data_IF_538217221287
#
_entry.id   IF_538217221287
#
_cell.length_a   1.000
_cell.length_b   1.000
_cell.length_c   1.000
_cell.angle_alpha   90.00
_cell.angle_beta   90.00
_cell.angle_gamma   90.00
#
_symmetry.space_group_name_H-M   'P 1'
#
loop_
_entity.id
_entity.type
_entity.pdbx_description
1 polymer ?
#
# COMPACT_ATOMS: atom_id res chain seq x y z
N UNK A 1 18.85 -13.13 23.66
CA UNK A 1 18.57 -11.86 23.30
C UNK A 1 17.50 -11.83 22.14
N UNK A 2 17.33 -12.97 21.30
CA UNK A 2 16.28 -12.50 20.19
C UNK A 2 15.00 -11.52 20.75
N UNK A 3 14.71 -12.66 21.55
CA UNK A 3 13.24 -11.99 22.18
C UNK A 3 13.45 -10.89 23.06
N UNK A 4 14.23 -10.54 23.93
CA UNK A 4 14.12 -9.28 24.42
C UNK A 4 14.49 -8.39 22.99
N UNK A 5 15.38 -8.15 22.20
CA UNK A 5 15.08 -7.40 21.23
C UNK A 5 13.72 -7.01 20.02
N UNK A 6 13.13 -8.37 20.36
CA UNK A 6 11.44 -8.34 19.84
C UNK A 6 10.72 -7.50 20.90
N UNK A 7 10.75 -7.55 21.90
CA UNK A 7 10.56 -7.23 23.03
C UNK A 7 10.58 -5.34 23.20
N UNK A 8 11.71 -5.25 23.23
CA UNK A 8 12.00 -3.99 23.13
C UNK A 8 11.81 -3.30 21.70
N UNK A 9 11.91 -3.82 20.60
CA UNK A 9 11.09 -3.06 19.16
C UNK A 9 9.44 -3.18 19.24
N UNK A 10 8.71 -3.67 19.71
CA UNK A 10 7.10 -3.75 20.21
C UNK A 10 6.84 -2.76 21.23
N UNK A 11 7.73 -2.84 22.78
CA UNK A 11 7.36 -1.93 23.63
C UNK A 11 8.36 0.05 22.53
N UNK A 12 9.14 0.56 22.00
CA UNK A 12 9.23 1.39 20.87
C UNK A 12 8.64 1.66 20.21
N UNK A 13 7.56 0.63 19.22
CA UNK A 13 6.48 1.04 18.70
C UNK A 13 5.53 1.32 19.40
N UNK A 14 5.36 0.38 20.51
CA UNK A 14 4.02 1.04 20.97
C UNK A 14 3.87 2.38 21.60
N UNK A 15 5.09 3.07 22.01
CA UNK A 15 5.47 3.91 22.95
C UNK A 15 5.32 5.38 21.69
N UNK A 16 5.83 4.64 20.32
CA UNK A 16 5.51 5.83 19.33
C UNK A 16 4.17 5.88 18.82
N UNK A 17 3.70 4.92 18.45
CA UNK A 17 1.95 5.02 18.38
C UNK A 17 1.00 5.61 19.26
N UNK A 18 1.38 4.85 20.74
CA UNK A 18 0.91 5.96 21.56
C UNK A 18 0.87 7.47 21.65
N UNK A 19 2.24 7.59 21.16
CA UNK A 19 2.13 9.31 20.95
C UNK A 19 1.84 10.06 19.89
N UNK A 20 1.68 9.64 18.89
CA UNK A 20 1.11 9.50 17.64
C UNK A 20 -0.28 9.73 18.11
N UNK A 21 -0.86 8.89 18.54
CA UNK A 21 -2.38 8.77 19.01
C UNK A 21 -2.52 10.14 19.77
N UNK A 22 -2.05 10.34 21.04
CA UNK A 22 -2.29 11.41 21.95
C UNK A 22 -1.97 12.52 21.23
N UNK A 23 -0.99 12.81 20.55
CA UNK A 23 -0.89 13.51 19.94
C UNK A 23 -1.64 14.06 18.36
N UNK A 24 -2.72 13.05 17.99
CA UNK A 24 -3.08 13.09 16.47
C UNK A 24 -3.45 14.15 16.32
N UNK A 25 -5.08 14.80 17.90
CA UNK A 25 -5.66 15.90 16.87
C UNK A 25 -4.98 17.32 17.38
N UNK A 26 -3.76 17.55 17.73
CA UNK A 26 -2.22 18.18 18.23
C UNK A 26 -1.80 18.52 17.07
N UNK A 27 -1.38 17.30 16.53
CA UNK A 27 -0.24 17.21 15.48
C UNK A 27 -1.29 17.53 14.18
N UNK A 28 -2.48 17.20 13.61
CA UNK A 28 -3.72 17.70 12.82
C UNK A 28 -3.59 19.23 12.82
N UNK A 29 -3.89 19.81 14.03
CA UNK A 29 -3.81 21.29 14.10
C UNK A 29 -3.01 21.91 13.95
N UNK A 30 -1.98 21.87 14.20
CA UNK A 30 -0.65 22.20 13.81
C UNK A 30 -0.14 22.31 12.16
N UNK A 31 -0.39 20.88 11.52
CA UNK A 31 0.12 20.58 10.07
C UNK A 31 -0.98 21.60 9.22
N UNK A 32 -2.46 21.90 10.11
CA UNK A 32 -3.52 22.59 9.60
C UNK A 32 -3.02 24.00 9.40
N UNK A 33 -2.58 24.85 10.81
CA UNK A 33 -1.63 25.59 10.95
C UNK A 33 -0.39 26.56 10.39
N UNK A 34 0.34 25.25 9.81
CA UNK A 34 1.37 25.56 9.18
C UNK A 34 1.42 25.22 7.25
N UNK A 35 0.12 25.01 7.12
CA UNK A 35 -0.47 24.62 5.47
C UNK A 35 -0.40 26.17 4.81
N UNK A 36 -0.10 27.57 6.12
CA UNK A 36 -0.86 28.59 5.64
C UNK A 36 -2.24 29.21 6.33
N UNK A 37 -2.58 30.47 5.60
CA UNK A 37 -3.98 31.19 5.96
C UNK A 37 -4.75 30.80 5.34
N UNK A 38 -4.75 30.43 3.78
CA UNK A 38 -5.23 30.02 2.82
C UNK A 38 -6.36 29.33 2.81
N UNK A 39 -7.75 28.86 2.82
CA UNK A 39 -8.63 28.58 2.91
C UNK A 39 -8.75 26.90 2.44
N UNK A 40 -7.56 27.13 0.89
CA UNK A 40 -7.78 26.38 -0.28
C UNK A 40 -6.79 25.41 0.46
N UNK A 41 -5.63 25.84 0.67
CA UNK A 41 -4.50 24.81 1.34
C UNK A 41 -4.39 24.16 2.65
N UNK A 42 -6.07 24.38 3.54
CA UNK A 42 -6.43 23.82 4.84
C UNK A 42 -7.40 22.86 4.52
N UNK A 43 -8.08 22.87 3.07
CA UNK A 43 -9.23 22.50 2.51
C UNK A 43 -8.71 20.74 2.10
N UNK A 44 -7.22 21.12 1.67
CA UNK A 44 -6.38 20.40 1.07
C UNK A 44 -5.83 19.27 1.99
N UNK A 45 -5.27 19.49 2.82
CA UNK A 45 -4.55 19.06 3.97
C UNK A 45 -5.73 18.14 4.74
N UNK A 46 -6.77 18.96 4.87
CA UNK A 46 -7.76 18.33 5.16
C UNK A 46 -8.16 16.59 4.72
N UNK A 47 -8.51 16.92 2.94
CA UNK A 47 -9.15 15.86 2.16
C UNK A 47 -7.39 14.67 1.63
N UNK A 48 -6.45 15.07 2.05
CA UNK A 48 -5.25 14.34 2.42
C UNK A 48 -5.30 13.46 3.49
N UNK A 49 -5.32 14.09 4.55
CA UNK A 49 -5.88 13.03 5.90
C UNK A 49 -7.06 12.33 5.93
N UNK A 50 -7.96 13.07 5.27
CA UNK A 50 -8.81 11.78 5.07
C UNK A 50 -8.58 10.45 3.69
N UNK A 51 -7.99 10.90 2.67
CA UNK A 51 -7.82 9.84 1.67
C UNK A 51 -6.28 8.87 2.47
N UNK A 52 -5.75 9.47 3.58
CA UNK A 52 -4.81 8.43 4.33
C UNK A 52 -5.49 7.41 5.35
N UNK A 53 -6.42 8.25 5.63
CA UNK A 53 -7.24 7.41 6.91
C UNK A 53 -8.11 6.46 6.06
N UNK A 54 -8.82 7.09 4.77
CA UNK A 54 -9.41 5.59 3.96
C UNK A 54 -8.41 4.35 3.64
N UNK A 55 -7.26 5.14 3.15
CA UNK A 55 -6.11 4.10 2.74
C UNK A 55 -5.79 3.01 4.02
N UNK A 56 -5.73 3.36 5.14
CA UNK A 56 -5.24 2.69 6.36
C UNK A 56 -6.42 1.67 6.64
N UNK A 57 -7.55 2.33 7.18
CA UNK A 57 -8.86 1.75 7.37
C UNK A 57 -9.25 0.52 6.25
N UNK A 58 -8.76 0.85 4.92
CA UNK A 58 -8.85 -0.14 3.79
C UNK A 58 -7.93 -1.36 4.19
N UNK A 59 -6.76 -0.85 4.50
CA UNK A 59 -5.70 -1.68 4.45
C UNK A 59 -6.10 -2.64 5.66
N UNK A 60 -5.99 -2.31 6.83
CA UNK A 60 -6.70 -3.30 8.09
C UNK A 60 -7.53 -4.12 7.61
N UNK A 61 -9.05 -3.58 6.89
CA UNK A 61 -9.78 -4.62 6.74
C UNK A 61 -9.49 -5.46 5.76
N UNK A 62 -8.72 -5.57 4.81
CA UNK A 62 -8.02 -6.03 3.82
C UNK A 62 -7.12 -7.41 5.16
N UNK A 63 -6.42 -6.60 5.58
CA UNK A 63 -5.59 -7.45 6.48
C UNK A 63 -6.30 -8.33 7.16
N UNK A 64 -6.84 -8.10 7.53
CA UNK A 64 -7.96 -9.07 8.92
C UNK A 64 -8.89 -10.58 7.92
N UNK A 65 -9.36 -9.16 6.67
CA UNK A 65 -10.01 -10.55 5.69
C UNK A 65 -9.56 -11.68 5.23
N UNK A 66 -8.04 -11.22 4.81
CA UNK A 66 -6.67 -12.20 4.17
C UNK A 66 -6.57 -12.83 5.32
N UNK A 67 -6.47 -12.35 6.93
CA UNK A 67 -5.73 -13.41 7.99
C UNK A 67 -7.06 -14.32 8.43
N UNK A 68 -7.72 -14.05 8.60
CA UNK A 68 -9.42 -15.08 8.76
C UNK A 68 -9.61 -15.80 7.40
N UNK A 69 -9.42 -15.80 6.19
CA UNK A 69 -9.85 -16.40 4.78
C UNK A 69 -8.29 -17.79 5.27
N UNK A 70 -6.71 -17.46 5.43
CA UNK A 70 -6.11 -18.15 5.93
C UNK A 70 -6.03 -18.82 6.79
N UNK A 71 -6.71 -18.59 7.62
CA UNK A 71 -6.94 -19.37 9.25
C UNK A 71 -7.80 -20.44 8.82
N UNK A 72 -9.15 -19.75 8.22
CA UNK A 72 -10.34 -20.95 7.50
C UNK A 72 -9.91 -21.94 6.85
N UNK A 73 -9.13 -21.55 5.42
CA UNK A 73 -8.57 -22.09 4.69
C UNK A 73 -7.21 -23.47 5.33
N UNK A 74 -6.67 -22.75 6.23
CA UNK A 74 -5.70 -23.54 7.05
C UNK A 74 -6.42 -24.80 7.47
N UNK A 75 -7.90 -24.05 8.60
CA UNK A 75 -8.48 -25.01 9.17
C UNK A 75 -9.20 -26.25 8.58
N UNK A 76 -9.67 -25.89 7.04
CA UNK A 76 -10.00 -26.56 6.14
C UNK A 76 -9.37 -27.65 5.81
N UNK A 77 -8.27 -27.99 5.67
CA UNK A 77 -7.59 -28.39 4.94
C UNK A 77 -7.32 -29.40 6.27
N UNK A 78 -6.74 -29.04 7.10
CA UNK A 78 -6.46 -29.93 8.38
C UNK A 78 -7.41 -30.66 8.44
N UNK A 79 -8.72 -30.35 8.85
CA UNK A 79 -9.53 -30.81 9.05
C UNK A 79 -10.06 -31.89 7.89
N UNK A 80 -10.22 -32.07 7.19
CA UNK A 80 -10.02 -32.71 5.63
C UNK A 80 -9.06 -33.89 5.13
N UNK A 81 -7.91 -33.24 6.25
CA UNK A 81 -6.46 -34.46 6.05
C UNK A 81 -6.78 -35.48 7.61
N UNK A 82 -8.00 -34.79 8.17
CA UNK A 82 -8.19 -35.66 10.07
C UNK A 82 -7.49 -35.46 10.82
N UNK A 83 -6.48 -34.26 10.94
CA UNK A 83 -5.69 -33.76 12.21
C UNK A 83 -6.57 -33.28 12.96
N UNK A 84 -5.57 -33.76 13.99
CA UNK A 84 -6.18 -33.48 15.67
C UNK A 84 -5.97 -32.13 15.47
N UNK A 85 -6.97 -31.07 16.40
CA UNK A 85 -6.84 -29.64 16.58
C UNK A 85 -6.86 -28.60 15.67
N UNK A 86 -7.11 -29.30 14.46
CA UNK A 86 -7.33 -28.45 13.35
C UNK A 86 -8.20 -26.92 13.34
N UNK A 87 -9.22 -27.15 14.30
CA UNK A 87 -9.52 -25.64 14.41
C UNK A 87 -7.99 -24.33 14.83
N UNK A 88 -7.23 -24.85 16.13
CA UNK A 88 -6.37 -24.52 16.56
C UNK A 88 -5.00 -23.72 15.97
N UNK A 89 -5.18 -25.02 15.01
CA UNK A 89 -3.93 -24.52 14.15
C UNK A 89 -4.21 -23.56 12.81
N UNK A 90 -5.75 -23.63 12.23
CA UNK A 90 -6.38 -22.64 11.84
C UNK A 90 -6.30 -21.33 11.79
N UNK A 91 -6.57 -21.08 13.47
CA UNK A 91 -6.20 -19.78 14.03
C UNK A 91 -4.95 -19.44 14.07
N UNK A 92 -3.75 -20.09 14.67
CA UNK A 92 -2.38 -19.97 14.39
C UNK A 92 -1.76 -19.66 13.47
N UNK A 93 -2.24 -20.25 12.41
CA UNK A 93 -2.00 -19.98 10.65
C UNK A 93 -2.16 -17.96 10.72
N UNK A 94 -3.75 -18.11 10.73
CA UNK A 94 -4.77 -17.00 10.52
C UNK A 94 -3.43 -15.63 11.71
N UNK A 95 -3.25 -15.98 12.84
CA UNK A 95 -2.38 -15.17 13.24
C UNK A 95 -0.72 -15.08 12.85
N UNK A 96 -0.43 -15.78 12.37
CA UNK A 96 1.18 -15.95 11.90
C UNK A 96 0.99 -15.28 10.92
N UNK A 97 0.25 -15.14 9.86
CA UNK A 97 0.14 -14.83 8.70
C UNK A 97 0.08 -12.71 8.90
N UNK A 98 0.09 -12.67 9.76
CA UNK A 98 -0.35 -10.82 10.04
C UNK A 98 1.77 -10.37 9.62
N UNK A 99 2.16 -11.68 9.88
CA UNK A 99 3.79 -11.41 9.01
C UNK A 99 3.87 -11.51 7.63
N UNK A 100 3.92 -10.67 6.52
CA UNK A 100 3.68 -11.60 5.00
C UNK A 100 5.14 -12.26 4.72
N UNK A 101 4.67 -13.63 4.24
CA UNK A 101 5.92 -14.64 3.49
C UNK A 101 6.45 -15.70 5.30
N UNK A 102 6.64 -14.80 6.03
CA UNK A 102 7.27 -15.79 7.07
C UNK A 102 5.95 -16.61 8.01
N UNK A 103 5.19 -15.65 8.32
CA UNK A 103 3.86 -16.21 8.51
C UNK A 103 3.21 -17.69 8.06
N UNK A 104 3.19 -17.47 6.84
CA UNK A 104 2.96 -18.92 5.98
C UNK A 104 4.50 -19.60 6.41
N UNK A 105 5.67 -19.50 5.91
CA UNK A 105 6.51 -20.61 5.99
C UNK A 105 6.49 -20.88 7.29
N UNK A 106 6.24 -20.30 8.48
CA UNK A 106 6.46 -21.09 10.36
C UNK A 106 4.98 -21.54 10.01
N UNK A 107 4.22 -21.55 9.27
CA UNK A 107 2.64 -22.59 9.37
C UNK A 107 3.07 -23.29 8.95
N UNK A 108 3.75 -23.66 7.58
CA UNK A 108 3.65 -24.50 6.99
C UNK A 108 4.69 -25.98 7.47
N UNK A 109 6.02 -24.72 8.00
CA UNK A 109 6.93 -25.99 9.13
C UNK A 109 5.90 -26.41 10.47
N UNK A 110 5.35 -25.94 11.02
CA UNK A 110 4.52 -26.45 11.97
C UNK A 110 3.48 -27.23 11.10
N UNK A 111 2.39 -26.89 10.98
CA UNK A 111 2.03 -28.06 10.42
C UNK A 111 2.47 -29.39 9.74
N UNK A 112 3.75 -29.17 9.38
CA UNK A 112 4.37 -30.51 8.63
C UNK A 112 4.81 -31.00 10.01
N UNK A 113 5.48 -30.79 10.94
CA UNK A 113 5.34 -31.03 12.75
C UNK A 113 4.73 -32.04 12.83
N UNK A 114 3.45 -30.89 12.80
CA UNK A 114 2.48 -31.48 13.96
C UNK A 114 1.49 -32.82 12.67
N UNK A 115 1.13 -32.67 11.37
CA UNK A 115 0.98 -33.94 10.97
C UNK A 115 1.92 -34.65 10.78
N UNK A 116 3.48 -34.90 11.23
CA UNK A 116 3.90 -36.38 10.85
C UNK A 116 4.16 -36.58 12.45
N UNK A 117 4.01 -35.58 13.14
CA UNK A 117 3.92 -36.34 15.16
C UNK A 117 2.51 -37.63 14.96
N UNK A 118 0.93 -37.25 14.27
CA UNK A 118 0.21 -37.45 13.78
C UNK A 118 0.07 -38.67 13.34
N UNK A 119 0.49 -38.41 12.12
CA UNK A 119 0.76 -39.37 10.96
C UNK A 119 1.74 -40.60 10.93
N UNK A 120 2.67 -40.35 11.60
CA UNK A 120 3.92 -40.88 11.38
C UNK A 120 4.20 -41.35 10.19
N UNK A 121 4.13 -40.28 9.29
CA UNK A 121 4.32 -40.12 7.29
C UNK A 121 5.01 -38.94 7.35
N UNK A 122 5.95 -39.64 6.26
CA UNK A 122 6.18 -37.80 5.90
C UNK A 122 5.79 -37.72 4.52
N UNK A 123 4.88 -38.44 3.41
CA UNK A 123 4.31 -38.23 2.85
C UNK A 123 2.77 -37.18 3.34
N UNK A 124 2.58 -37.32 4.45
CA UNK A 124 1.10 -36.96 5.04
C UNK A 124 1.77 -35.10 5.71
N UNK A 125 2.69 -35.30 5.89
CA UNK A 125 3.01 -34.02 6.60
C UNK A 125 3.36 -33.12 5.18
N UNK A 126 4.17 -33.92 4.23
CA UNK A 126 4.54 -32.82 3.20
C UNK A 126 3.45 -32.67 2.30
N UNK A 127 2.13 -33.21 2.07
CA UNK A 127 0.82 -33.04 1.37
C UNK A 127 -0.05 -31.77 2.40
N UNK A 128 0.18 -31.50 3.52
CA UNK A 128 0.06 -30.96 5.07
C UNK A 128 0.41 -29.48 4.36
N UNK A 129 1.65 -29.43 4.48
CA UNK A 129 2.56 -28.34 4.65
C UNK A 129 2.09 -27.72 3.31
N UNK A 130 2.41 -28.20 2.19
CA UNK A 130 2.33 -27.91 0.66
C UNK A 130 0.48 -27.34 0.62
N UNK A 131 0.02 -27.94 0.79
CA UNK A 131 -1.56 -28.04 0.60
C UNK A 131 -1.94 -26.22 1.22
N UNK A 132 -1.63 -26.05 3.03
CA UNK A 132 -1.59 -25.17 3.53
C UNK A 132 -0.98 -24.07 3.08
N UNK A 133 0.45 -23.99 2.41
CA UNK A 133 1.18 -22.82 2.16
C UNK A 133 0.87 -22.63 0.50
N UNK A 134 0.27 -23.53 -0.08
CA UNK A 134 -0.61 -23.19 -1.48
C UNK A 134 -1.82 -22.52 -1.56
N UNK A 135 -3.13 -22.48 -0.22
CA UNK A 135 -4.05 -21.82 0.06
C UNK A 135 -3.39 -20.29 0.28
N UNK A 136 -2.56 -19.98 1.35
CA UNK A 136 -2.15 -18.82 1.69
C UNK A 136 -1.26 -18.22 0.77
N UNK A 137 -0.61 -18.91 -0.67
CA UNK A 137 0.20 -18.41 -1.59
C UNK A 137 -1.31 -17.83 -2.48
N UNK A 138 -2.23 -18.76 -2.93
CA UNK A 138 -3.40 -18.10 -3.43
C UNK A 138 -4.54 -17.01 -3.26
N UNK A 139 -4.41 -17.09 -2.12
CA UNK A 139 -5.40 -15.82 -1.11
C UNK A 139 -4.20 -14.69 -1.13
N UNK A 140 -2.91 -14.79 -0.75
CA UNK A 140 -1.77 -13.84 -0.76
C UNK A 140 -1.75 -12.64 -2.12
N UNK A 141 -2.20 -14.15 -3.20
CA UNK A 141 -1.74 -13.10 -4.81
C UNK A 141 -3.23 -12.67 -5.09
N UNK A 142 -3.99 -13.07 -4.74
CA UNK A 142 -5.34 -12.54 -4.85
C UNK A 142 -5.24 -11.32 -3.92
N UNK A 143 -4.87 -10.45 -2.73
CA UNK A 143 -5.04 -9.66 -1.83
C UNK A 143 -3.67 -8.50 -3.04
N UNK A 144 -2.64 -9.09 -3.48
CA UNK A 144 -2.01 -8.60 -3.73
C UNK A 144 -2.53 -7.89 -5.18
N UNK A 145 -3.03 -8.67 -6.18
CA UNK A 145 -4.11 -8.20 -7.28
C UNK A 145 -5.14 -7.52 -7.14
N UNK A 146 -5.51 -7.64 -5.98
CA UNK A 146 -7.21 -6.82 -6.12
C UNK A 146 -6.63 -5.16 -5.35
N UNK A 147 -5.19 -4.86 -4.24
CA UNK A 147 -4.82 -3.83 -3.54
C UNK A 147 -4.08 -3.01 -4.58
N UNK A 148 -3.44 -4.06 -5.95
CA UNK A 148 -2.53 -3.33 -6.88
C UNK A 148 -3.89 -2.78 -8.28
N UNK A 149 -5.15 -3.57 -8.11
CA UNK A 149 -5.97 -2.69 -9.43
C UNK A 149 -6.69 -1.69 -8.73
N UNK A 150 -6.68 -1.38 -7.97
CA UNK A 150 -7.52 0.08 -6.73
C UNK A 150 -6.40 0.98 -6.51
N UNK A 151 -5.43 0.69 -6.39
CA UNK A 151 -4.58 1.40 -5.97
C UNK A 151 -3.55 2.18 -6.80
N UNK A 152 -3.31 3.42 -7.55
CA UNK A 152 -2.12 4.11 -7.64
C UNK A 152 -1.29 3.30 -8.55
N UNK A 153 -0.79 4.21 -10.25
CA UNK A 153 0.19 3.61 -10.69
C UNK A 153 1.72 3.95 -10.42
N UNK A 154 1.79 3.35 -8.90
CA UNK A 154 3.12 3.80 -8.27
C UNK A 154 3.89 2.68 -8.74
N UNK A 155 4.97 3.38 -8.84
CA UNK A 155 6.41 2.19 -9.61
C UNK A 155 6.56 1.06 -8.81
N UNK A 156 6.43 -0.27 -9.40
CA UNK A 156 7.06 -1.01 -8.46
C UNK A 156 8.52 -0.94 -7.38
N UNK A 157 9.09 -0.43 -8.26
CA UNK A 157 10.48 -0.32 -7.62
C UNK A 157 10.67 1.05 -6.39
N UNK A 158 9.80 1.54 -6.76
CA UNK A 158 9.68 2.73 -5.33
C UNK A 158 9.16 1.92 -4.32
N UNK A 159 7.60 1.20 -4.93
CA UNK A 159 7.11 0.04 -3.52
C UNK A 159 8.05 -1.01 -2.90
N UNK A 160 9.22 -1.63 -3.49
CA UNK A 160 10.23 -2.31 -2.95
C UNK A 160 11.40 -1.86 -2.46
N UNK A 161 12.07 -0.30 -2.81
CA UNK A 161 12.72 0.35 -2.09
C UNK A 161 12.08 1.25 -0.15
N UNK A 162 10.85 1.21 -0.28
CA UNK A 162 10.21 1.71 0.59
C UNK A 162 10.11 0.36 1.72
N UNK A 163 9.62 -0.99 1.43
CA UNK A 163 9.73 -1.90 2.14
C UNK A 163 10.78 -2.63 2.47
N UNK A 164 12.09 -2.25 1.88
CA UNK A 164 13.58 -2.44 2.10
C UNK A 164 13.51 -1.15 3.46
N UNK A 165 13.45 -0.40 3.20
CA UNK A 165 14.20 0.74 3.58
C UNK A 165 13.35 0.55 5.65
N UNK A 166 12.05 1.11 5.27
CA UNK A 166 11.33 0.30 6.41
C UNK A 166 11.29 -0.88 7.15
N UNK A 167 11.35 -1.88 6.42
CA UNK A 167 12.24 -3.17 6.73
C UNK A 167 13.55 -3.45 7.55
N UNK A 168 14.04 -2.16 7.09
CA UNK A 168 15.38 -2.16 8.47
C UNK A 168 14.96 -1.53 9.59
N UNK A 169 14.38 -0.27 8.93
CA UNK A 169 14.07 0.96 9.93
C UNK A 169 13.74 0.04 11.42
N UNK A 170 12.57 -0.39 11.36
CA UNK A 170 11.92 -1.39 12.11
C UNK A 170 11.45 -3.08 11.72
N UNK A 171 12.16 -3.35 11.22
CA UNK A 171 11.83 -4.77 11.12
C UNK A 171 11.14 -5.21 10.29
N UNK A 172 9.82 -6.49 10.89
CA UNK A 172 8.90 -6.69 10.38
C UNK A 172 7.65 -6.17 10.53
N UNK A 173 7.37 -5.25 11.66
CA UNK A 173 6.81 -3.72 11.15
C UNK A 173 7.02 -3.39 9.78
N UNK A 174 8.04 -2.94 9.66
CA UNK A 174 8.07 -1.43 8.71
C UNK A 174 7.81 -2.81 7.16
N UNK A 175 8.32 -3.63 7.40
CA UNK A 175 7.38 -4.62 5.80
C UNK A 175 6.03 -4.66 5.94
N UNK A 176 5.55 -4.52 6.97
CA UNK A 176 4.02 -4.77 7.00
C UNK A 176 3.41 -2.57 6.68
N UNK A 177 4.33 -2.13 7.20
CA UNK A 177 3.07 -0.51 7.01
C UNK A 177 4.67 0.25 6.22
N UNK A 178 5.38 -0.50 4.99
CA UNK A 178 6.26 0.04 3.84
C UNK A 178 5.35 1.08 3.16
N UNK A 179 4.45 -0.06 2.85
CA UNK A 179 3.51 0.23 1.35
C UNK A 179 2.80 1.35 1.65
N UNK A 180 1.83 1.25 3.30
CA UNK A 180 0.99 2.30 3.33
C UNK A 180 1.82 3.49 3.25
N UNK A 181 3.05 3.35 4.24
CA UNK A 181 3.77 4.58 4.51
C UNK A 181 3.39 5.35 3.58
N UNK A 182 4.82 4.71 1.97
CA UNK A 182 5.08 5.13 0.77
C UNK A 182 4.03 5.70 0.06
N UNK A 183 2.80 5.17 0.21
CA UNK A 183 1.09 5.68 -0.40
C UNK A 183 1.07 7.18 -0.01
N UNK A 184 1.17 7.00 1.80
CA UNK A 184 1.24 8.22 2.43
C UNK A 184 2.36 9.59 2.48
N UNK A 185 4.03 9.00 1.88
CA UNK A 185 4.62 9.72 0.93
C UNK A 185 4.32 10.28 -0.08
N UNK A 186 3.30 9.36 -0.82
CA UNK A 186 3.09 10.23 -2.09
C UNK A 186 2.29 10.74 -2.89
N UNK A 187 1.40 10.85 -1.45
CA UNK A 187 0.28 11.79 -1.43
C UNK A 187 0.76 13.35 -0.80
N UNK A 188 1.60 13.05 -0.26
CA UNK A 188 2.44 14.19 0.11
C UNK A 188 3.30 15.02 -1.31
N UNK A 189 4.11 14.47 -1.58
CA UNK A 189 4.99 14.60 -2.79
C UNK A 189 3.73 14.84 -3.99
N UNK A 190 3.04 14.22 -4.23
CA UNK A 190 2.01 14.86 -5.53
C UNK A 190 1.41 16.37 -4.94
N UNK A 191 1.36 16.95 -3.52
CA UNK A 191 0.78 17.91 -3.24
C UNK A 191 1.48 19.25 -3.34
N UNK A 192 3.03 18.59 -2.98
CA UNK A 192 4.28 19.71 -3.07
C UNK A 192 4.73 20.24 -4.61
N UNK A 193 4.28 21.16 -4.80
CA UNK A 193 4.86 21.88 -6.38
C UNK A 193 6.69 21.31 -6.45
N UNK A 194 7.28 21.77 -5.44
CA UNK A 194 8.67 21.94 -5.58
C UNK A 194 9.27 20.43 -5.60
N UNK A 195 8.49 19.07 -5.26
CA UNK A 195 8.76 17.77 -5.83
C UNK A 195 8.62 17.07 -6.47
N UNK A 196 8.29 17.77 -7.89
CA UNK A 196 8.54 17.38 -9.32
C UNK A 196 9.48 15.99 -9.18
N UNK A 197 10.12 16.17 -9.34
CA UNK A 197 11.21 14.73 -9.42
C UNK A 197 11.22 13.24 -8.71
N UNK A 198 10.24 13.76 -7.57
CA UNK A 198 10.10 12.24 -6.59
C UNK A 198 8.94 12.27 -7.21
N UNK A 199 7.88 12.66 -7.32
CA UNK A 199 6.42 12.65 -8.47
C UNK A 199 6.94 11.87 -9.52
N UNK A 200 7.95 12.25 -10.53
CA UNK A 200 7.98 11.65 -11.54
C UNK A 200 8.62 10.10 -11.26
N UNK A 201 9.47 10.39 -10.70
CA UNK A 201 10.19 9.14 -10.19
C UNK A 201 8.92 7.84 -9.07
N UNK A 202 8.49 8.29 -8.40
CA UNK A 202 6.99 7.55 -7.98
C UNK A 202 6.04 6.86 -8.47
N UNK A 203 6.31 7.03 -10.05
CA UNK A 203 5.22 6.75 -11.04
C UNK A 203 4.19 7.99 -11.19
N UNK A 204 4.57 9.33 -11.16
CA UNK A 204 3.37 10.50 -11.34
C UNK A 204 2.57 10.37 -12.96
N UNK A 205 1.37 9.62 -12.96
CA UNK A 205 0.41 10.11 -14.38
C UNK A 205 0.00 10.66 -13.85
N UNK A 206 0.43 11.69 -14.93
CA UNK A 206 -0.06 13.32 -15.79
C UNK A 206 -1.32 13.96 -15.11
N UNK A 207 -1.07 14.95 -14.30
CA UNK A 207 -2.10 16.56 -14.56
C UNK A 207 -1.85 17.09 -14.46
N UNK A 208 -0.62 17.46 -15.58
CA UNK A 208 -0.49 19.37 -15.74
C UNK A 208 0.06 19.36 -16.85
N UNK A 209 -0.11 18.75 -17.87
CA UNK A 209 0.58 18.78 -18.98
C UNK A 209 -0.67 19.44 -20.62
N UNK A 210 -1.74 19.76 -19.95
CA UNK A 210 -2.31 20.51 -20.59
C UNK A 210 -3.15 21.62 -20.24
N UNK A 211 -2.46 22.89 -20.24
CA UNK A 211 -3.51 24.20 -20.26
C UNK A 211 -2.90 25.07 -18.86
N UNK A 212 -1.84 25.05 -19.49
CA UNK A 212 -1.12 26.43 -18.50
C UNK A 212 -1.49 27.48 -19.60
N UNK A 213 -2.98 28.71 -19.37
CA UNK A 213 -3.11 29.78 -20.01
C UNK A 213 -2.00 30.23 -20.41
N UNK A 214 -1.98 30.92 -21.28
CA UNK A 214 -0.74 32.07 -21.89
C UNK A 214 -0.93 33.06 -20.59
N UNK A 215 0.59 33.31 -20.02
CA UNK A 215 0.53 34.26 -19.18
C UNK A 215 1.16 35.74 -19.59
N UNK A 216 0.65 35.79 -20.86
CA UNK A 216 0.74 37.17 -21.21
C UNK A 216 -0.57 37.15 -21.95
N UNK A 217 -0.97 38.28 -22.05
CA UNK A 217 -2.07 38.51 -22.91
C UNK A 217 -1.47 39.04 -24.87
N UNK A 218 -0.84 39.31 -24.31
CA UNK A 218 0.45 39.93 -25.86
C UNK A 218 0.51 38.68 -26.44
N UNK A 219 1.26 37.51 -26.07
CA UNK A 219 1.16 36.15 -26.72
C UNK A 219 0.00 35.97 -26.85
N UNK A 220 -1.41 35.49 -26.01
CA UNK A 220 -2.71 35.46 -26.97
C UNK A 220 -2.91 35.98 -27.75
N UNK A 221 -2.89 37.53 -28.41
CA UNK A 221 -2.74 37.91 -29.72
C UNK A 221 -2.24 37.50 -30.55
N UNK A 222 -1.09 37.66 -30.08
CA UNK A 222 -0.10 36.76 -31.39
C UNK A 222 -0.72 35.42 -32.16
N UNK A 223 -1.06 34.56 -30.69
CA UNK A 223 -1.30 33.44 -31.47
C UNK A 223 -2.36 33.56 -32.31
N UNK A 224 -3.81 34.46 -31.57
CA UNK A 224 -4.99 34.52 -32.27
C UNK A 224 -4.66 35.11 -33.84
N UNK A 225 -3.95 36.14 -33.84
CA UNK A 225 -3.47 37.09 -34.93
C UNK A 225 -3.24 35.72 -36.15
N UNK A 226 -1.55 34.82 -35.59
CA UNK A 226 -1.37 33.63 -36.45
C UNK A 226 -2.50 32.44 -37.10
N UNK A 227 -3.47 32.23 -36.37
CA UNK A 227 -4.63 31.30 -36.76
C UNK A 227 -5.51 31.93 -37.42
N UNK A 228 -5.68 33.15 -37.51
CA UNK A 228 -6.78 33.92 -38.01
C UNK A 228 -6.04 34.35 -39.63
N UNK A 229 -4.95 34.60 -39.91
CA UNK A 229 -3.70 34.41 -41.18
C UNK A 229 -3.80 33.11 -41.48
N UNK A 230 -3.45 31.70 -40.62
CA UNK A 230 -3.62 30.80 -41.37
C UNK A 230 -5.20 30.20 -41.88
N UNK A 231 -6.31 30.78 -41.38
CA UNK A 231 -7.14 30.27 -42.26
C UNK A 231 -8.03 31.15 -43.52
N UNK A 232 -7.65 32.41 -42.86
CA UNK A 232 -7.60 33.52 -44.51
C UNK A 232 -6.86 33.10 -45.42
N UNK A 233 -5.62 32.54 -45.38
CA UNK A 233 -4.68 31.86 -46.25
C UNK A 233 -5.06 30.06 -46.78
N UNK A 234 -5.64 29.62 -46.31
CA UNK A 234 -6.42 28.24 -46.64
C UNK A 234 -7.73 28.15 -47.43
N UNK A 235 -8.38 29.41 -46.99
CA UNK A 235 -9.89 29.41 -47.66
C UNK A 235 -9.68 30.14 -48.78
N UNK A 236 -8.56 31.35 -49.00
CA UNK A 236 -8.08 31.58 -50.39
C UNK A 236 -7.78 30.76 -51.07
N UNK A 237 -7.16 29.22 -51.06
CA UNK A 237 -6.78 28.21 -51.91
C UNK A 237 -8.14 27.24 -52.15
N UNK A 238 -8.69 27.66 -51.41
CA UNK A 238 -10.26 26.50 -51.79
C UNK A 238 -11.61 27.20 -52.71
N UNK A 239 -11.10 28.39 -52.85
CA UNK A 239 -12.00 28.91 -54.42
C UNK A 239 -11.26 28.13 -55.70
N UNK A 240 -12.02 27.59 -56.35
CA UNK A 240 -11.74 27.17 -57.57
C UNK A 240 -12.16 28.65 -58.35
N UNK A 241 -11.71 29.19 -59.41
CA UNK A 241 -12.20 30.23 -60.97
C UNK A 241 -12.98 29.27 -61.51
#
# INVERSE_FOLDING_TARGET
AQILGVLTQLGMAGLLAYFVLAAGDTFRRKVVHLAGRSLAKRRDAVELLNEIDAQVSRYMGILLVTNVLIGLATWLILAALGLEGAPIWGVVAGILHIIPYAGTAVTAAVVAVVSFLQTNSLGDAAIAASAVTFAAVVIGMGLATWLQGRASQMNAVAVFIAVIFFGWLWGGWGLLLGTPLLAVLKAIADRVDDMHAITELLGGGATKAKEEPPKDKDEAASVQDKATQTKAADEARLKPT
#
